data_IF_660121437213
#
_entry.id   IF_660121437213
#
_cell.length_a   1.000
_cell.length_b   1.000
_cell.length_c   1.000
_cell.angle_alpha   90.00
_cell.angle_beta   90.00
_cell.angle_gamma   90.00
#
_symmetry.space_group_name_H-M   'P 1'
#
loop_
_entity.id
_entity.type
_entity.pdbx_description
1 polymer ?
#
# COMPACT_ATOMS: atom_id res chain seq x y z
N UNK A 1 -1.03 0.89 -3.55
CA UNK A 1 -1.72 1.38 -4.43
C UNK A 1 -1.60 2.34 -5.64
N UNK A 2 -2.18 2.27 -6.79
CA UNK A 2 -1.97 2.90 -7.60
C UNK A 2 -3.13 4.25 -7.94
N UNK A 3 -2.43 5.53 -7.71
CA UNK A 3 -3.02 6.88 -7.79
C UNK A 3 -3.44 7.61 -8.91
N UNK A 4 -4.83 8.55 -9.02
CA UNK A 4 -5.19 9.77 -9.73
C UNK A 4 -5.27 10.87 -8.98
N UNK A 5 -4.52 11.87 -9.47
CA UNK A 5 -4.11 13.16 -8.84
C UNK A 5 -5.38 14.59 -9.29
N UNK A 6 -5.37 15.26 -8.52
CA UNK A 6 -6.30 16.57 -8.39
C UNK A 6 -5.56 17.14 -7.73
N UNK A 7 -5.93 18.46 -7.70
CA UNK A 7 -5.84 20.02 -7.36
C UNK A 7 -6.25 20.97 -6.59
N UNK A 8 -6.66 21.06 -6.03
CA UNK A 8 -7.28 22.34 -4.92
C UNK A 8 -6.56 22.91 -4.36
N UNK A 9 -6.90 24.71 -4.39
CA UNK A 9 -6.84 25.48 -3.78
C UNK A 9 -7.54 26.12 -2.66
N UNK A 10 -7.02 25.68 -1.67
CA UNK A 10 -7.91 26.25 -0.39
C UNK A 10 -7.53 27.65 0.32
N UNK A 11 -8.21 28.53 0.96
CA UNK A 11 -7.72 29.56 2.17
C UNK A 11 -6.56 28.91 2.99
N UNK A 12 -5.93 27.85 2.96
CA UNK A 12 -4.50 27.31 3.46
C UNK A 12 -3.41 27.88 3.01
N UNK A 13 -3.63 27.19 1.73
CA UNK A 13 -2.76 27.22 -0.08
C UNK A 13 -2.94 26.34 -1.00
N UNK A 14 -1.85 25.09 -1.78
CA UNK A 14 -2.39 24.50 -2.09
C UNK A 14 -2.50 23.34 -1.32
N UNK A 15 -3.77 22.35 -1.55
CA UNK A 15 -3.73 21.15 -1.24
C UNK A 15 -4.01 20.11 -2.31
N UNK A 16 -3.34 18.70 -2.17
CA UNK A 16 -3.36 17.55 -2.96
C UNK A 16 -4.23 16.57 -2.66
N UNK A 17 -5.12 16.59 -3.59
CA UNK A 17 -6.36 15.32 -3.24
C UNK A 17 -5.98 14.07 -4.38
N UNK A 18 -5.43 12.81 -3.04
CA UNK A 18 -5.08 11.45 -4.23
C UNK A 18 -5.89 10.83 -3.81
N UNK A 19 -6.43 10.16 -4.73
CA UNK A 19 -7.71 8.75 -4.89
C UNK A 19 -6.66 7.66 -5.48
N UNK A 20 -6.78 6.34 -4.64
CA UNK A 20 -6.49 5.08 -4.84
C UNK A 20 -7.20 4.32 -5.57
N UNK A 21 -6.60 3.60 -5.98
CA UNK A 21 -7.49 2.00 -6.82
C UNK A 21 -7.73 0.73 -5.44
N UNK A 22 -7.92 0.99 -3.96
CA UNK A 22 -7.78 0.89 -2.65
C UNK A 22 -8.51 1.50 -1.56
N UNK A 23 -9.48 1.00 -0.71
CA UNK A 23 -10.04 2.13 -0.15
C UNK A 23 -10.77 1.43 1.27
N UNK A 24 -11.46 2.72 2.27
CA UNK A 24 -11.79 2.26 3.34
C UNK A 24 -12.33 0.89 3.63
N UNK A 25 -13.58 0.31 2.55
CA UNK A 25 -14.45 -0.80 2.93
C UNK A 25 -13.34 -2.25 2.50
N UNK A 26 -12.05 -1.37 1.74
CA UNK A 26 -11.47 -2.84 1.17
C UNK A 26 -10.10 -3.53 2.77
N UNK A 27 -9.61 -2.42 1.90
CA UNK A 27 -7.86 -2.46 2.97
C UNK A 27 -8.16 -1.81 4.46
N UNK A 28 -8.91 -0.57 4.52
CA UNK A 28 -8.49 0.29 5.21
C UNK A 28 -9.49 0.51 6.40
N UNK A 29 -10.45 -0.73 6.62
CA UNK A 29 -11.74 -0.59 7.47
C UNK A 29 -11.10 -0.04 9.06
N UNK A 30 -11.52 1.40 9.78
CA UNK A 30 -10.99 1.70 10.58
C UNK A 30 -9.30 1.74 11.46
N UNK A 31 -8.63 1.13 10.45
CA UNK A 31 -6.89 1.04 10.03
C UNK A 31 -6.22 2.27 10.86
N UNK A 32 -6.36 3.48 10.50
CA UNK A 32 -5.78 5.01 11.00
C UNK A 32 -6.10 5.08 12.37
N UNK A 33 -7.28 4.64 12.87
CA UNK A 33 -7.75 5.16 13.97
C UNK A 33 -6.96 4.42 15.25
N UNK A 34 -7.16 3.14 14.22
CA UNK A 34 -6.83 1.99 15.77
C UNK A 34 -5.48 1.79 15.69
N UNK A 35 -4.90 1.52 14.81
CA UNK A 35 -3.13 1.00 14.69
C UNK A 35 -2.24 2.59 14.16
N UNK A 36 -2.59 3.70 14.02
CA UNK A 36 -1.92 4.92 13.30
C UNK A 36 -0.93 4.55 12.78
N UNK A 37 -1.38 3.65 11.18
CA UNK A 37 -0.65 3.57 9.88
C UNK A 37 -0.71 4.99 9.09
N UNK A 38 0.62 5.06 8.75
CA UNK A 38 0.89 6.02 8.09
C UNK A 38 0.94 5.85 6.42
N UNK A 39 0.67 7.34 5.31
CA UNK A 39 0.70 6.26 4.14
C UNK A 39 2.36 6.58 3.35
N UNK A 40 3.30 5.40 2.96
CA UNK A 40 4.04 5.74 2.24
C UNK A 40 4.68 5.78 1.16
N UNK A 41 4.99 7.16 0.44
CA UNK A 41 5.04 7.20 -1.18
C UNK A 41 6.61 6.03 -1.12
N UNK A 42 5.83 5.14 -2.47
CA UNK A 42 7.11 4.32 -3.28
C UNK A 42 7.61 4.95 -3.97
N UNK A 43 9.11 5.96 -3.69
CA UNK A 43 9.61 6.43 -4.36
C UNK A 43 11.14 6.56 -3.64
N UNK A 44 12.30 6.63 -4.69
CA UNK A 44 13.93 6.33 -4.35
C UNK A 44 14.16 7.34 -3.09
N UNK A 45 15.08 7.60 -2.40
CA UNK A 45 15.35 8.96 -1.46
C UNK A 45 15.66 10.04 -2.19
N UNK A 46 16.27 9.93 -3.41
CA UNK A 46 16.30 11.41 -4.32
C UNK A 46 15.12 11.85 -4.42
N UNK A 47 14.25 11.05 -5.32
CA UNK A 47 12.87 11.76 -5.61
C UNK A 47 12.31 12.08 -4.67
N UNK A 48 12.24 11.81 -3.17
CA UNK A 48 11.88 12.21 -2.05
C UNK A 48 12.06 13.67 -1.68
N UNK A 49 13.62 13.82 -1.23
CA UNK A 49 14.41 15.19 -1.82
C UNK A 49 14.15 16.51 -2.63
N UNK A 50 13.66 15.83 -4.27
CA UNK A 50 13.31 16.42 -5.11
C UNK A 50 11.97 17.04 -5.06
N UNK A 51 11.23 16.42 -4.97
CA UNK A 51 9.92 16.86 -5.14
C UNK A 51 9.21 17.81 -4.14
N UNK A 52 8.47 19.08 -4.23
CA UNK A 52 8.05 19.60 -3.52
C UNK A 52 6.86 18.32 -2.60
N UNK A 53 6.57 19.01 -1.27
CA UNK A 53 5.89 18.33 -0.53
C UNK A 53 4.25 19.47 -0.28
N UNK A 54 3.58 18.55 -0.45
CA UNK A 54 1.95 19.51 0.04
C UNK A 54 1.24 18.81 1.06
N UNK A 55 0.52 19.26 1.45
CA UNK A 55 -0.78 18.92 2.94
C UNK A 55 -1.55 18.57 1.28
N UNK A 56 -1.80 17.40 1.81
CA UNK A 56 -2.77 16.13 1.30
C UNK A 56 -4.02 15.46 2.22
N UNK A 57 -4.83 15.10 1.13
CA UNK A 57 -6.37 14.23 1.64
C UNK A 57 -5.71 12.65 0.49
N UNK A 58 -6.16 11.76 1.20
CA UNK A 58 -5.98 10.53 0.26
C UNK A 58 -7.67 10.09 0.48
N UNK A 59 -8.08 9.41 -0.40
CA UNK A 59 -9.24 8.77 -0.92
C UNK A 59 -9.49 7.89 -1.54
N UNK A 60 -10.54 6.53 -0.95
CA UNK A 60 -10.83 5.61 -2.39
C UNK A 60 -11.41 6.01 -3.03
N UNK A 61 -11.67 4.35 -3.67
CA UNK A 61 -12.53 4.80 -5.02
C UNK A 61 -14.13 4.71 -4.67
N UNK A 62 -14.84 5.01 -3.66
CA UNK A 62 -15.71 4.71 -3.67
C UNK A 62 -16.73 6.56 -3.48
N UNK A 63 -17.60 6.81 -3.99
CA UNK A 63 -18.33 8.04 -3.67
C UNK A 63 -18.49 8.12 -2.12
N UNK A 64 -18.44 6.92 -1.39
CA UNK A 64 -19.11 7.89 0.05
C UNK A 64 -18.00 8.21 0.72
N UNK A 65 -18.48 9.20 1.74
CA UNK A 65 -17.62 9.77 2.53
C UNK A 65 -16.45 9.95 3.57
N UNK A 66 -17.07 8.50 3.96
CA UNK A 66 -16.22 7.42 4.86
C UNK A 66 -15.27 6.81 4.08
N UNK A 67 -14.94 6.73 2.44
CA UNK A 67 -13.90 6.57 1.74
C UNK A 67 -12.73 7.41 2.01
N UNK A 68 -12.92 7.95 2.93
CA UNK A 68 -11.39 9.19 2.91
C UNK A 68 -10.45 8.08 3.76
N UNK A 69 -9.66 7.68 3.76
CA UNK A 69 -8.05 7.07 4.41
C UNK A 69 -7.00 8.11 5.10
N UNK A 70 -7.13 8.72 4.67
CA UNK A 70 -6.08 10.00 5.26
C UNK A 70 -7.30 11.22 5.27
N UNK A 71 -7.57 11.91 6.13
CA UNK A 71 -7.73 13.42 5.85
C UNK A 71 -6.73 14.98 5.93
N UNK A 72 -5.69 14.72 6.45
CA UNK A 72 -4.57 15.15 6.49
C UNK A 72 -3.14 14.63 6.54
N UNK A 73 -2.54 14.33 5.52
CA UNK A 73 -1.28 14.26 5.31
C UNK A 73 -0.43 15.44 4.90
N UNK A 74 1.49 14.93 5.13
CA UNK A 74 1.89 15.60 4.14
C UNK A 74 2.45 14.41 2.90
N UNK A 75 2.65 14.80 1.43
CA UNK A 75 3.11 13.98 0.64
C UNK A 75 4.17 14.94 -0.27
N UNK A 76 5.34 14.14 -0.80
CA UNK A 76 5.50 14.46 -2.25
C UNK A 76 4.29 15.07 -3.58
N UNK A 77 4.70 16.00 -4.16
CA UNK A 77 4.03 15.53 -5.34
C UNK A 77 4.06 14.50 -6.31
N UNK A 78 2.70 13.72 -6.00
CA UNK A 78 2.77 12.53 -6.47
C UNK A 78 2.18 12.60 -8.11
N UNK A 79 2.64 11.71 -9.09
CA UNK A 79 2.26 11.54 -10.14
C UNK A 79 1.03 10.34 -10.51
N UNK A 80 0.48 10.28 -11.70
CA UNK A 80 -0.75 9.59 -11.78
C UNK A 80 0.44 7.86 -12.21
N UNK A 81 -0.34 6.96 -11.43
CA UNK A 81 0.57 5.59 -11.85
C UNK A 81 1.64 5.63 -10.32
N UNK A 82 1.87 6.30 -10.27
CA UNK A 82 2.94 6.24 -8.88
C UNK A 82 2.06 5.41 -7.65
N UNK A 83 2.53 4.83 -6.70
CA UNK A 83 2.31 4.12 -5.52
C UNK A 83 2.34 4.83 -4.15
N UNK A 84 1.47 4.29 -3.63
CA UNK A 84 1.75 4.43 -1.79
C UNK A 84 1.58 3.51 -1.03
N UNK A 85 1.92 3.31 -0.24
CA UNK A 85 2.10 1.88 0.70
C UNK A 85 1.55 2.11 2.26
N UNK A 86 1.02 1.29 2.83
CA UNK A 86 0.86 1.29 4.33
C UNK A 86 1.52 0.09 4.76
N UNK A 87 2.33 0.23 5.58
CA UNK A 87 2.73 -1.08 6.34
C UNK A 87 1.81 -1.64 7.43
N UNK A 88 2.56 -2.64 7.42
CA UNK A 88 2.07 -3.37 9.34
C UNK A 88 -0.04 -3.76 9.01
N UNK A 89 0.03 -3.47 7.54
CA UNK A 89 -1.83 -3.47 7.29
C UNK A 89 -1.87 -5.61 7.36
N UNK A 90 -0.72 -6.01 7.81
CA UNK A 90 -1.74 -7.67 7.32
C UNK A 90 -2.27 -8.10 8.42
N UNK A 91 -2.72 -8.18 9.73
CA UNK A 91 -3.85 -8.37 11.00
C UNK A 91 -5.49 -7.66 10.76
N UNK A 92 -6.14 -8.49 10.14
CA UNK A 92 -7.59 -8.33 10.65
C UNK A 92 -7.98 -7.38 8.98
N UNK A 93 -7.18 -6.82 8.32
CA UNK A 93 -7.59 -5.81 7.29
C UNK A 93 -8.18 -6.79 6.72
N UNK A 94 -7.85 -8.13 5.93
CA UNK A 94 -8.76 -8.54 4.71
C UNK A 94 -9.98 -9.08 5.20
N UNK A 95 -10.35 -9.60 6.59
CA UNK A 95 -10.69 -10.28 7.54
C UNK A 95 -12.41 -9.50 7.45
N UNK A 96 -11.94 -8.23 7.64
CA UNK A 96 -13.08 -7.55 7.85
C UNK A 96 -13.42 -6.50 6.58
N UNK A 97 -12.83 -6.62 5.36
CA UNK A 97 -12.70 -6.35 4.01
C UNK A 97 -14.75 -6.64 3.25
N UNK A 98 -14.87 -6.02 2.61
CA UNK A 98 -16.30 -5.82 1.71
C UNK A 98 -15.97 -5.46 0.29
N UNK A 99 -17.29 -6.20 -0.30
CA UNK A 99 -17.22 -5.76 -1.85
C UNK A 99 -18.33 -4.43 -2.06
N UNK A 100 -18.30 -3.78 -1.00
CA UNK A 100 -19.33 -2.57 -0.82
C UNK A 100 -18.98 -1.28 -2.15
N UNK A 101 -19.85 -1.19 -2.97
CA UNK A 101 -20.11 -0.48 -4.19
C UNK A 101 -19.87 -1.78 -5.42
N UNK A 102 -19.77 -2.82 -5.51
CA UNK A 102 -19.20 -3.59 -5.98
C UNK A 102 -17.75 -3.58 -6.43
N UNK A 103 -17.10 -3.07 -5.71
CA UNK A 103 -15.66 -2.96 -5.82
C UNK A 103 -15.15 -4.38 -5.46
N UNK A 104 -13.80 -5.13 -6.18
CA UNK A 104 -13.91 -6.18 -5.77
C UNK A 104 -12.21 -6.07 -4.75
N UNK A 105 -12.32 -6.90 -4.08
CA UNK A 105 -11.14 -6.85 -3.20
C UNK A 105 -9.89 -6.64 -4.26
N UNK A 106 -8.67 -5.99 -2.95
CA UNK A 106 -7.63 -5.91 -3.99
C UNK A 106 -6.91 -7.40 -4.26
N UNK A 107 -5.89 -7.44 -5.18
CA UNK A 107 -5.47 -8.57 -5.93
C UNK A 107 -3.86 -8.94 -4.39
N UNK A 108 -4.08 -9.77 -4.13
CA UNK A 108 -3.30 -10.58 -3.10
C UNK A 108 -2.48 -11.26 -3.87
N UNK A 109 -1.10 -11.25 -3.14
CA UNK A 109 0.30 -11.68 -3.60
C UNK A 109 1.31 -12.17 -2.71
N UNK A 110 1.57 -13.40 -2.89
CA UNK A 110 2.65 -13.89 -1.41
C UNK A 110 3.66 -13.98 -2.14
N UNK A 111 4.91 -13.07 -1.69
CA UNK A 111 6.35 -12.95 -2.45
C UNK A 111 7.00 -13.97 -1.06
N UNK A 112 7.73 -14.42 -1.45
CA UNK A 112 8.75 -15.94 -1.10
C UNK A 112 10.17 -15.07 -1.27
N UNK A 113 11.04 -14.58 -0.08
CA UNK A 113 12.12 -14.13 -0.58
C UNK A 113 13.25 -15.38 0.10
N UNK A 114 14.19 -15.74 -0.78
CA UNK A 114 14.71 -16.67 -0.75
C UNK A 114 16.20 -16.38 0.19
N UNK A 115 16.26 -16.09 1.13
CA UNK A 115 16.68 -15.81 2.45
C UNK A 115 17.27 -17.05 2.86
N UNK A 116 19.37 -17.11 2.59
CA UNK A 116 20.22 -18.34 2.79
C UNK A 116 19.97 -18.77 4.34
N UNK A 117 19.80 -17.37 5.47
CA UNK A 117 20.01 -17.56 6.62
C UNK A 117 18.78 -18.89 7.20
N UNK A 118 17.70 -18.63 6.49
CA UNK A 118 16.15 -19.47 6.47
C UNK A 118 16.52 -20.97 6.72
N UNK A 119 16.46 -21.57 7.65
CA UNK A 119 16.83 -22.96 8.17
C UNK A 119 16.21 -23.83 7.59
N UNK A 120 15.87 -23.93 6.44
CA UNK A 120 14.50 -24.73 5.43
C UNK A 120 14.86 -26.33 6.11
N UNK A 121 15.60 -26.80 6.17
CA UNK A 121 16.27 -28.34 7.19
C UNK A 121 14.92 -28.87 8.23
N UNK A 122 14.14 -27.63 9.14
CA UNK A 122 13.47 -28.32 9.46
C UNK A 122 11.96 -27.83 9.38
N UNK A 123 11.57 -27.70 8.09
CA UNK A 123 10.65 -27.72 7.42
C UNK A 123 10.00 -28.93 7.11
N UNK A 124 9.17 -29.80 7.68
CA UNK A 124 8.91 -31.15 6.88
C UNK A 124 8.02 -30.86 5.95
N UNK A 125 8.29 -31.51 4.73
CA UNK A 125 7.58 -31.65 3.34
C UNK A 125 8.41 -30.37 2.78
N UNK A 126 9.12 -29.78 2.84
CA UNK A 126 10.11 -28.34 2.49
C UNK A 126 9.59 -28.56 0.73
N UNK A 127 10.05 -29.59 0.33
CA UNK A 127 9.98 -29.22 -0.77
C UNK A 127 8.37 -29.49 -1.62
N UNK A 128 7.51 -29.89 -0.81
CA UNK A 128 5.93 -30.00 -1.28
C UNK A 128 5.44 -28.37 -1.00
N UNK A 129 6.43 -27.88 -0.01
CA UNK A 129 5.85 -26.84 0.47
C UNK A 129 6.49 -25.89 -0.70
N UNK A 130 7.46 -25.31 -0.74
CA UNK A 130 8.52 -25.01 -2.01
C UNK A 130 8.02 -25.29 -3.39
N UNK A 131 7.51 -26.38 -4.05
CA UNK A 131 6.46 -26.46 -5.35
C UNK A 131 5.30 -25.87 -4.81
N UNK A 132 4.69 -25.90 -4.04
CA UNK A 132 3.33 -24.77 -3.78
C UNK A 132 3.82 -23.48 -3.97
N UNK A 133 4.20 -23.14 -2.90
CA UNK A 133 4.41 -21.75 -2.86
C UNK A 133 4.90 -21.03 -4.20
N UNK A 134 5.83 -22.07 -4.84
CA UNK A 134 6.32 -21.56 -6.79
C UNK A 134 5.21 -21.53 -7.60
N UNK A 135 4.36 -22.20 -7.00
CA UNK A 135 3.15 -22.12 -7.96
C UNK A 135 2.08 -21.06 -7.64
N UNK A 136 1.63 -20.49 -6.28
CA UNK A 136 1.22 -19.22 -6.01
C UNK A 136 1.75 -18.25 -5.46
N UNK A 137 2.65 -17.76 -5.80
CA UNK A 137 3.35 -16.86 -5.14
C UNK A 137 4.57 -16.85 -6.61
N UNK A 138 4.87 -15.43 -6.17
CA UNK A 138 5.73 -14.62 -7.08
C UNK A 138 7.30 -14.77 -6.48
N UNK A 139 8.06 -15.97 -7.14
CA UNK A 139 9.35 -15.65 -6.78
C UNK A 139 10.09 -14.30 -7.06
N UNK A 140 10.52 -13.82 -6.09
CA UNK A 140 11.35 -12.56 -5.81
C UNK A 140 12.72 -12.43 -5.39
N UNK A 141 13.81 -12.83 -6.54
CA UNK A 141 15.37 -12.69 -6.25
C UNK A 141 15.84 -11.53 -4.65
N UNK A 142 16.21 -12.14 -4.06
CA UNK A 142 16.28 -11.00 -2.77
C UNK A 142 17.43 -9.95 -3.52
N UNK A 143 17.22 -9.37 -4.21
CA UNK A 143 17.70 -7.67 -4.99
C UNK A 143 18.15 -7.22 -3.22
N UNK A 144 19.29 -6.51 -2.79
CA UNK A 144 19.04 -5.49 -1.64
C UNK A 144 18.46 -4.30 -2.65
N UNK A 145 16.64 -4.19 -1.91
CA UNK A 145 16.39 -3.07 -2.36
C UNK A 145 17.09 -2.13 -2.27
N UNK A 146 17.88 -1.05 -3.03
CA UNK A 146 18.46 -0.07 -2.50
C UNK A 146 17.51 1.09 -1.99
N UNK A 147 16.63 1.14 -1.92
CA UNK A 147 15.23 1.53 -1.35
C UNK A 147 14.71 1.17 -0.26
N UNK A 148 14.80 -0.04 0.08
CA UNK A 148 13.43 -1.03 1.03
C UNK A 148 12.25 -0.71 0.70
N UNK A 149 12.10 -0.83 -0.38
CA UNK A 149 10.73 -1.09 -0.87
C UNK A 149 11.05 -2.17 -1.98
N UNK A 150 10.04 -3.21 -2.21
CA UNK A 150 10.01 -3.92 -3.38
C UNK A 150 9.05 -3.66 -4.70
#
# INVERSE_FOLDING_TARGET
MQLINYIILDESGIQREYFLNDGFYQSFFEHHDIYDVKPVPVLTPQELEQRAKYKSRVWGQTCCSEDMIEEECVLPDMEDGEFIQWLNMGAYGRGVASTFTIVPYPADRYVFIQDPRLRLDSIPNLKDVTDYISEVADLVENKECENGHL
#
